data_IF_182837174956
#
_entry.id   IF_182837174956
#
_cell.length_a   1.000
_cell.length_b   1.000
_cell.length_c   1.000
_cell.angle_alpha   90.00
_cell.angle_beta   90.00
_cell.angle_gamma   90.00
#
_symmetry.space_group_name_H-M   'P 1'
#
loop_
_entity.id
_entity.type
_entity.pdbx_description
1 polymer ?
#
# COMPACT_ATOMS: atom_id res chain seq x y z
N UNK A 1 -6.83 -12.28 26.35
CA UNK A 1 -7.45 -11.23 25.40
C UNK A 1 -5.99 -10.34 25.66
N UNK A 2 -4.94 -11.08 24.61
CA UNK A 2 -3.75 -10.54 24.07
C UNK A 2 -3.67 -8.56 24.18
N UNK A 3 -2.98 -7.88 24.94
CA UNK A 3 -2.61 -6.72 24.52
C UNK A 3 -1.79 -6.35 23.13
N UNK A 4 -2.27 -6.01 21.95
CA UNK A 4 -1.51 -5.88 21.09
C UNK A 4 -0.72 -4.57 21.25
N UNK A 5 0.79 -4.72 21.08
CA UNK A 5 1.30 -3.87 21.12
C UNK A 5 1.35 -2.46 20.89
N UNK A 6 1.27 -1.31 21.40
CA UNK A 6 0.92 0.20 20.93
C UNK A 6 1.80 0.07 19.50
N UNK A 7 1.84 1.31 18.52
CA UNK A 7 2.65 1.26 17.27
C UNK A 7 4.16 1.15 17.78
N UNK A 8 4.97 0.68 16.33
CA UNK A 8 6.12 0.94 16.61
C UNK A 8 6.45 1.95 16.02
N UNK A 9 7.13 3.11 16.46
CA UNK A 9 7.66 4.28 15.51
C UNK A 9 9.28 4.49 15.83
N UNK A 10 10.04 4.24 14.92
CA UNK A 10 11.52 4.09 14.68
C UNK A 10 11.99 4.73 13.86
N UNK A 11 12.80 6.09 13.66
CA UNK A 11 13.70 6.78 12.32
C UNK A 11 13.91 5.88 12.29
N UNK A 12 14.63 5.35 10.77
CA UNK A 12 15.82 4.15 10.15
C UNK A 12 16.22 4.76 8.62
N UNK A 13 17.42 4.99 8.60
CA UNK A 13 18.11 5.43 7.40
C UNK A 13 17.73 4.09 6.41
N UNK A 14 17.78 4.91 5.17
CA UNK A 14 18.24 3.90 3.98
C UNK A 14 19.29 3.94 3.59
N UNK A 15 19.20 2.41 3.36
CA UNK A 15 20.86 1.77 3.39
C UNK A 15 20.82 1.27 1.54
N UNK A 16 21.81 1.64 0.87
CA UNK A 16 21.99 1.03 -0.12
C UNK A 16 22.83 0.26 -0.18
N UNK A 17 22.72 -1.47 -1.22
CA UNK A 17 22.84 -2.91 -1.16
C UNK A 17 23.28 -2.83 -2.96
N UNK A 18 24.12 -2.74 -3.52
CA UNK A 18 24.41 -2.86 -4.47
C UNK A 18 23.77 -1.39 -5.37
N UNK A 19 22.59 -1.94 -6.22
CA UNK A 19 22.15 -0.69 -6.98
C UNK A 19 20.79 -1.03 -6.63
N UNK A 20 20.47 -1.18 -5.56
CA UNK A 20 18.81 -1.18 -4.94
C UNK A 20 18.98 -0.27 -3.12
N UNK A 21 18.30 0.35 -3.40
CA UNK A 21 17.42 1.15 -1.82
C UNK A 21 17.07 -0.33 -1.02
N UNK A 22 17.47 -0.52 0.29
CA UNK A 22 17.20 -1.29 1.01
C UNK A 22 16.34 -0.48 2.61
N UNK A 23 15.31 -0.52 2.78
CA UNK A 23 14.80 -0.21 4.47
C UNK A 23 14.62 -1.30 5.24
N UNK A 24 15.55 -1.15 6.51
CA UNK A 24 15.05 -2.57 7.28
C UNK A 24 13.65 -2.01 8.13
N UNK A 25 13.32 -3.28 8.19
CA UNK A 25 11.95 -3.26 8.91
C UNK A 25 12.10 -3.67 10.56
N UNK A 26 11.43 -3.09 11.67
CA UNK A 26 11.71 -3.11 12.77
C UNK A 26 11.34 -4.83 12.88
N UNK A 27 12.36 -5.95 13.84
CA UNK A 27 12.54 -6.58 14.06
C UNK A 27 11.34 -7.10 15.24
N UNK A 28 11.04 -6.61 16.11
CA UNK A 28 9.63 -6.63 17.18
C UNK A 28 8.28 -6.79 16.05
N UNK A 29 8.07 -6.31 14.97
CA UNK A 29 6.73 -6.22 13.69
C UNK A 29 7.30 -7.56 12.93
N UNK A 30 8.37 -7.70 12.71
CA UNK A 30 8.39 -9.07 11.61
C UNK A 30 8.03 -10.70 12.81
N UNK A 31 8.65 -10.23 14.52
CA UNK A 31 8.50 -11.32 14.94
C UNK A 31 6.38 -11.29 15.34
N UNK A 32 6.07 -10.25 15.38
CA UNK A 32 4.53 -10.33 15.87
C UNK A 32 4.06 -10.97 14.58
N UNK A 33 4.45 -10.67 13.78
CA UNK A 33 3.50 -11.26 12.18
C UNK A 33 4.12 -12.71 11.85
N UNK A 34 5.13 -13.16 12.28
CA UNK A 34 5.86 -14.36 11.78
C UNK A 34 6.55 -14.39 10.69
N UNK A 35 7.16 -13.05 10.46
CA UNK A 35 7.88 -13.42 8.64
C UNK A 35 9.27 -13.41 9.40
N UNK A 36 9.97 -14.15 8.75
CA UNK A 36 11.52 -14.42 8.37
C UNK A 36 11.82 -14.37 7.05
N UNK A 37 13.20 -14.33 7.00
CA UNK A 37 14.07 -14.04 5.75
C UNK A 37 13.60 -15.04 4.61
N UNK A 38 13.34 -14.33 3.55
CA UNK A 38 12.23 -15.03 2.47
C UNK A 38 10.96 -14.87 2.63
N UNK A 39 10.53 -14.34 3.32
CA UNK A 39 8.92 -14.53 3.50
C UNK A 39 8.34 -13.12 2.43
N UNK A 40 7.14 -13.43 1.90
CA UNK A 40 6.36 -12.06 1.63
C UNK A 40 5.86 -11.56 2.06
N UNK A 41 5.34 -9.80 1.29
CA UNK A 41 4.89 -8.62 2.24
C UNK A 41 4.25 -8.03 0.90
N UNK A 42 3.14 -7.94 1.34
CA UNK A 42 2.74 -6.65 0.25
C UNK A 42 3.08 -5.08 1.02
N UNK A 43 3.55 -4.55 -0.54
CA UNK A 43 4.16 -2.63 -0.51
C UNK A 43 2.86 -2.39 -1.22
N UNK A 44 2.12 -1.16 -0.70
CA UNK A 44 1.81 -0.16 -1.51
C UNK A 44 2.15 0.82 -1.26
N UNK A 45 2.42 1.36 -2.37
CA UNK A 45 2.95 3.33 -2.59
C UNK A 45 2.15 4.02 -3.40
N UNK A 46 1.35 4.64 -2.63
CA UNK A 46 0.43 5.28 -2.78
C UNK A 46 -0.01 6.90 -2.29
N UNK A 47 1.54 7.47 -2.47
CA UNK A 47 1.76 9.22 -0.92
C UNK A 47 2.92 8.20 -0.11
N UNK A 48 2.25 7.24 0.30
CA UNK A 48 3.02 6.71 1.96
C UNK A 48 3.36 5.68 1.04
N UNK A 49 4.19 4.80 1.66
CA UNK A 49 4.76 3.05 1.64
C UNK A 49 3.83 2.64 3.17
N UNK A 50 3.24 1.74 2.58
CA UNK A 50 2.54 0.82 3.52
C UNK A 50 2.62 -0.64 3.40
N UNK A 51 3.12 -0.82 4.57
CA UNK A 51 3.35 -2.60 4.71
C UNK A 51 2.54 -3.73 5.19
N UNK A 52 2.72 -4.92 4.93
CA UNK A 52 1.36 -5.68 5.32
C UNK A 52 2.05 -6.64 5.26
N UNK A 53 1.34 -7.81 5.95
CA UNK A 53 2.04 -9.28 5.90
C UNK A 53 1.12 -9.91 4.60
N UNK A 54 1.68 -10.92 4.05
CA UNK A 54 1.15 -10.96 2.17
C UNK A 54 0.06 -12.45 2.84
N UNK A 55 -1.18 -12.61 3.26
CA UNK A 55 -2.48 -13.46 3.49
C UNK A 55 -3.40 -12.95 2.65
N UNK A 56 -4.05 -14.22 2.37
CA UNK A 56 -5.07 -14.06 1.81
C UNK A 56 -6.21 -12.95 1.79
N UNK A 57 -6.58 -12.40 3.24
CA UNK A 57 -7.50 -11.72 3.13
C UNK A 57 -6.58 -10.22 3.34
N UNK A 58 -5.41 -9.98 2.90
CA UNK A 58 -4.70 -8.66 3.20
C UNK A 58 -4.49 -8.42 2.15
N UNK A 59 -4.13 -9.46 0.95
CA UNK A 59 -4.40 -9.29 -0.38
C UNK A 59 -5.98 -8.94 -1.00
N UNK A 60 -6.75 -9.67 -0.84
CA UNK A 60 -8.44 -9.44 -1.06
C UNK A 60 -9.01 -8.06 -0.35
N UNK A 61 -8.56 -7.81 0.81
CA UNK A 61 -8.42 -6.11 1.14
C UNK A 61 -7.87 -5.43 0.16
N UNK A 62 -6.48 -5.47 0.12
CA UNK A 62 -6.07 -4.17 -1.02
C UNK A 62 -6.19 -4.07 -1.94
N UNK A 63 -7.00 -5.10 -3.19
CA UNK A 63 -7.43 -5.65 -4.07
C UNK A 63 -8.73 -4.73 -3.96
N UNK A 64 -9.77 -4.68 -3.29
CA UNK A 64 -10.89 -4.00 -3.20
C UNK A 64 -10.86 -2.66 -2.43
N UNK A 65 -9.60 -2.33 -2.48
CA UNK A 65 -9.19 -0.42 -1.99
C UNK A 65 -8.66 -0.33 -3.66
N UNK A 66 -8.25 -1.05 -4.04
CA UNK A 66 -7.64 -0.43 -5.51
C UNK A 66 -8.74 -0.54 -6.52
N UNK A 67 -9.90 -1.46 -6.62
CA UNK A 67 -10.88 -1.46 -7.93
C UNK A 67 -11.40 -0.07 -6.77
N UNK A 68 -12.18 0.37 -5.70
CA UNK A 68 -12.67 1.32 -5.26
C UNK A 68 -11.93 2.77 -5.49
N UNK A 69 -10.83 2.73 -5.05
CA UNK A 69 -9.81 4.15 -6.06
C UNK A 69 -10.18 4.28 -7.52
N UNK A 70 -10.24 2.94 -8.40
CA UNK A 70 -10.18 2.97 -9.59
C UNK A 70 -11.47 3.89 -10.10
N UNK A 71 -12.36 3.45 -9.39
CA UNK A 71 -14.08 3.64 -9.52
C UNK A 71 -14.33 5.13 -9.23
N UNK A 72 -13.85 5.51 -8.17
CA UNK A 72 -13.92 6.95 -7.65
C UNK A 72 -12.89 8.06 -8.88
N UNK A 73 -11.79 7.72 -9.42
CA UNK A 73 -11.62 8.05 -10.66
C UNK A 73 -12.19 8.75 -11.84
N UNK A 74 -12.94 7.39 -12.39
CA UNK A 74 -13.81 7.08 -13.02
C UNK A 74 -14.93 8.21 -13.09
N UNK A 75 -15.96 8.18 -12.14
CA UNK A 75 -17.07 9.53 -11.65
C UNK A 75 -16.33 10.71 -11.57
N UNK A 76 -14.80 11.05 -11.18
CA UNK A 76 -14.91 12.10 -11.22
C UNK A 76 -14.60 12.71 -12.55
N UNK A 77 -13.94 12.28 -13.41
CA UNK A 77 -13.99 12.25 -15.16
C UNK A 77 -15.52 12.51 -15.85
N UNK A 78 -16.64 11.75 -15.17
CA UNK A 78 -18.21 12.07 -15.91
C UNK A 78 -18.30 13.14 -15.23
N UNK A 79 -18.27 13.60 -13.87
CA UNK A 79 -18.31 15.17 -13.00
C UNK A 79 -18.18 16.38 -14.12
N UNK A 80 -17.07 16.00 -14.28
CA UNK A 80 -16.01 17.30 -15.15
C UNK A 80 -16.40 17.84 -16.46
N UNK A 81 -17.73 16.93 -16.78
CA UNK A 81 -18.64 18.08 -18.24
C UNK A 81 -17.74 17.76 -19.22
N UNK A 82 -16.77 17.32 -19.75
CA UNK A 82 -16.59 17.19 -21.12
C UNK A 82 -17.93 17.31 -22.02
N UNK A 83 -18.77 17.91 -22.02
CA UNK A 83 -19.54 18.51 -22.89
C UNK A 83 -18.79 18.36 -23.99
N UNK A 84 -19.20 17.10 -25.10
CA UNK A 84 -18.49 17.45 -26.63
C UNK A 84 -19.59 18.03 -27.35
N UNK A 85 -19.24 19.37 -27.67
CA UNK A 85 -19.74 20.59 -28.01
C UNK A 85 -19.18 19.78 -29.71
N UNK A 86 -20.16 18.64 -30.03
CA UNK A 86 -20.62 18.83 -31.72
C UNK A 86 -20.46 20.08 -32.31
N UNK A 87 -19.35 20.48 -33.54
CA UNK A 87 -19.39 21.24 -34.47
C UNK A 87 -20.71 21.30 -35.22
N UNK A 88 -21.80 21.75 -35.29
CA UNK A 88 -22.91 22.63 -35.94
C UNK A 88 -22.06 23.05 -37.53
N UNK A 89 -22.57 21.76 -38.31
CA UNK A 89 -22.78 22.20 -39.31
C UNK A 89 -23.76 21.69 -40.57
#
# INVERSE_FOLDING_TARGET
MEIKSGPIVEKRKLITSGSSVVLAVPKRWLEENGLVAGGEVIMIANGNLEFMKATPENIARVNQRAERSRKSFNVHEGSLGLDKEKPTT
#
